data_IF_702633245184
#
_entry.id   IF_702633245184
#
_cell.length_a   1.000
_cell.length_b   1.000
_cell.length_c   1.000
_cell.angle_alpha   90.00
_cell.angle_beta   90.00
_cell.angle_gamma   90.00
#
_symmetry.space_group_name_H-M   'P 1'
#
loop_
_entity.id
_entity.type
_entity.pdbx_description
1 polymer ?
2 non-polymer ?
3 non-polymer ?
4 non-polymer ?
5 water ?
#
# COMPACT_ATOMS: atom_id res chain seq x y z
N UNK A 1 -15.85 -10.43 6.16
CA UNK A 1 -14.88 -9.46 5.62
C UNK A 1 -14.73 -9.52 4.09
N UNK A 2 -13.51 -9.47 3.56
CA UNK A 2 -13.19 -9.54 2.12
C UNK A 2 -12.21 -10.68 1.89
N UNK A 3 -12.19 -11.21 0.67
CA UNK A 3 -11.29 -12.30 0.24
C UNK A 3 -9.96 -11.64 -0.12
N UNK A 4 -8.89 -12.16 0.44
CA UNK A 4 -7.51 -11.73 0.11
C UNK A 4 -6.93 -12.82 -0.76
N UNK A 5 -6.22 -12.52 -1.87
CA UNK A 5 -5.96 -11.15 -2.31
C UNK A 5 -7.19 -10.46 -2.90
N UNK A 6 -7.27 -9.15 -2.71
CA UNK A 6 -8.45 -8.33 -3.05
C UNK A 6 -8.03 -7.29 -4.08
N UNK A 7 -8.84 -7.16 -5.13
CA UNK A 7 -8.63 -6.11 -6.16
C UNK A 7 -9.67 -5.01 -5.99
N UNK A 8 -9.23 -3.77 -5.76
CA UNK A 8 -10.07 -2.56 -5.68
C UNK A 8 -9.81 -1.75 -6.95
N UNK A 9 -10.76 -1.71 -7.91
CA UNK A 9 -10.64 -0.87 -9.10
C UNK A 9 -10.56 0.59 -8.67
N UNK A 10 -9.71 1.37 -9.34
CA UNK A 10 -9.52 2.82 -9.11
C UNK A 10 -9.93 3.49 -10.41
N UNK A 11 -11.24 3.81 -10.61
CA UNK A 11 -11.73 4.17 -11.95
C UNK A 11 -11.05 5.42 -12.51
N UNK A 12 -10.38 5.35 -13.67
CA UNK A 12 -9.70 6.56 -14.17
C UNK A 12 -8.41 6.83 -13.42
N UNK A 13 -7.90 5.84 -12.71
CA UNK A 13 -6.63 5.95 -11.99
C UNK A 13 -6.72 6.81 -10.76
N UNK A 14 -5.57 7.22 -10.27
CA UNK A 14 -5.50 8.07 -9.06
C UNK A 14 -5.25 9.51 -9.51
N UNK A 15 -5.36 10.41 -8.57
CA UNK A 15 -5.33 11.87 -8.80
C UNK A 15 -5.07 12.46 -7.43
N UNK A 16 -4.33 13.59 -7.33
CA UNK A 16 -4.22 14.27 -6.06
C UNK A 16 -5.62 14.49 -5.45
N UNK A 17 -5.68 14.32 -4.12
CA UNK A 17 -6.88 14.47 -3.24
C UNK A 17 -7.66 13.15 -3.16
N UNK A 18 -7.17 12.09 -3.81
CA UNK A 18 -7.83 10.77 -3.68
C UNK A 18 -7.23 10.07 -2.47
N UNK A 19 -8.08 9.68 -1.53
CA UNK A 19 -7.68 9.00 -0.28
C UNK A 19 -8.19 7.56 -0.32
N UNK A 20 -7.27 6.61 -0.19
CA UNK A 20 -7.59 5.17 -0.18
C UNK A 20 -7.43 4.69 1.26
N UNK A 21 -8.45 4.03 1.78
CA UNK A 21 -8.48 3.57 3.19
C UNK A 21 -8.62 2.04 3.24
N UNK A 22 -7.67 1.38 3.90
CA UNK A 22 -7.65 -0.09 4.05
C UNK A 22 -7.78 -0.38 5.54
N UNK A 23 -8.84 -1.08 5.94
CA UNK A 23 -9.07 -1.55 7.33
C UNK A 23 -8.94 -3.07 7.37
N UNK A 24 -8.16 -3.56 8.31
CA UNK A 24 -8.00 -5.01 8.46
C UNK A 24 -7.37 -5.33 9.79
N UNK A 25 -7.11 -6.60 9.99
CA UNK A 25 -6.42 -7.09 11.19
C UNK A 25 -5.29 -8.00 10.74
N UNK A 26 -4.10 -7.81 11.33
CA UNK A 26 -2.94 -8.63 10.95
C UNK A 26 -3.19 -10.00 11.58
N UNK A 27 -2.97 -11.05 10.82
CA UNK A 27 -3.03 -12.42 11.38
C UNK A 27 -1.94 -12.62 12.43
N UNK A 28 -2.11 -13.60 13.33
CA UNK A 28 -1.05 -14.00 14.24
C UNK A 28 0.17 -14.54 13.48
N UNK A 29 1.38 -14.30 13.96
CA UNK A 29 2.57 -14.86 13.25
C UNK A 29 2.58 -14.44 11.77
N UNK A 30 2.16 -13.22 11.45
CA UNK A 30 2.22 -12.68 10.08
C UNK A 30 3.66 -12.65 9.59
N UNK A 31 3.86 -12.81 8.28
CA UNK A 31 5.15 -12.58 7.59
C UNK A 31 5.11 -11.29 6.76
N UNK A 32 4.04 -11.06 6.03
CA UNK A 32 4.01 -9.92 5.08
C UNK A 32 2.62 -9.34 4.90
N UNK A 33 2.59 -8.07 4.52
CA UNK A 33 1.40 -7.39 3.93
C UNK A 33 1.88 -6.75 2.61
N UNK A 34 1.01 -6.61 1.61
CA UNK A 34 1.39 -5.88 0.38
C UNK A 34 0.21 -5.08 -0.14
N UNK A 35 0.45 -3.79 -0.40
CA UNK A 35 -0.44 -2.98 -1.28
C UNK A 35 0.29 -2.80 -2.60
N UNK A 36 -0.40 -3.04 -3.70
CA UNK A 36 0.15 -2.92 -5.06
C UNK A 36 -0.75 -2.00 -5.89
N UNK A 37 -0.36 -0.74 -6.01
CA UNK A 37 -1.03 0.24 -6.90
C UNK A 37 -0.52 -0.03 -8.30
N UNK A 38 -1.36 -0.60 -9.15
CA UNK A 38 -0.92 -1.09 -10.47
C UNK A 38 -1.34 -0.18 -11.62
N UNK A 39 -0.46 -0.14 -12.61
CA UNK A 39 -0.72 0.43 -13.94
C UNK A 39 -0.54 -0.72 -14.91
N UNK A 40 -1.61 -1.41 -15.24
CA UNK A 40 -1.50 -2.67 -15.99
C UNK A 40 -0.64 -3.65 -15.23
N UNK A 41 0.37 -4.20 -15.90
CA UNK A 41 1.31 -5.15 -15.25
C UNK A 41 2.35 -4.42 -14.40
N UNK A 42 2.47 -3.12 -14.54
CA UNK A 42 3.46 -2.36 -13.73
C UNK A 42 2.89 -2.11 -12.34
N UNK A 43 3.77 -1.98 -11.36
CA UNK A 43 3.37 -1.58 -9.99
C UNK A 43 3.91 -0.19 -9.76
N UNK A 44 3.04 0.81 -9.74
CA UNK A 44 3.46 2.21 -9.54
C UNK A 44 4.00 2.36 -8.12
N UNK A 45 3.28 1.76 -7.18
CA UNK A 45 3.59 1.88 -5.74
C UNK A 45 3.28 0.55 -5.08
N UNK A 46 4.36 -0.10 -4.65
CA UNK A 46 4.38 -1.31 -3.81
C UNK A 46 4.73 -0.90 -2.39
N UNK A 47 3.82 -1.21 -1.45
CA UNK A 47 3.96 -0.96 0.00
C UNK A 47 3.96 -2.32 0.71
N UNK A 48 5.10 -2.71 1.27
CA UNK A 48 5.33 -4.12 1.68
C UNK A 48 5.93 -4.18 3.08
N UNK A 49 5.09 -4.12 4.13
CA UNK A 49 5.52 -4.51 5.47
C UNK A 49 6.02 -5.96 5.50
N UNK A 50 7.25 -6.13 5.98
CA UNK A 50 7.89 -7.45 6.21
C UNK A 50 8.15 -7.63 7.71
N UNK A 51 7.53 -8.64 8.29
CA UNK A 51 7.48 -8.86 9.76
C UNK A 51 8.72 -9.64 10.20
N UNK A 52 9.39 -10.30 9.28
CA UNK A 52 10.59 -11.10 9.67
C UNK A 52 11.54 -11.22 8.49
N UNK A 53 12.29 -10.15 8.22
CA UNK A 53 13.39 -10.18 7.24
C UNK A 53 14.67 -10.21 8.06
N UNK A 54 15.32 -11.37 8.18
CA UNK A 54 16.54 -11.49 9.01
C UNK A 54 16.20 -11.00 10.45
N UNK A 55 15.02 -11.36 10.96
CA UNK A 55 14.56 -11.11 12.36
C UNK A 55 14.42 -9.62 12.61
N UNK A 56 14.18 -8.84 11.57
CA UNK A 56 13.90 -7.39 11.66
C UNK A 56 12.55 -7.15 10.99
N UNK A 57 11.89 -6.08 11.38
CA UNK A 57 10.60 -5.64 10.77
C UNK A 57 10.92 -4.40 9.96
N UNK A 58 10.49 -4.37 8.71
CA UNK A 58 10.82 -3.24 7.80
C UNK A 58 9.69 -3.10 6.79
N UNK A 59 9.44 -1.88 6.38
CA UNK A 59 8.52 -1.62 5.25
C UNK A 59 9.37 -1.38 4.01
N UNK A 60 9.13 -2.18 2.99
CA UNK A 60 9.82 -2.04 1.70
C UNK A 60 8.82 -1.38 0.75
N UNK A 61 9.23 -0.30 0.10
CA UNK A 61 8.46 0.31 -1.01
C UNK A 61 9.25 0.28 -2.31
N UNK A 62 8.55 0.14 -3.42
CA UNK A 62 9.23 0.01 -4.73
C UNK A 62 8.20 0.15 -5.84
N UNK A 63 8.72 0.15 -7.06
CA UNK A 63 7.97 0.29 -8.31
C UNK A 63 8.48 -0.85 -9.19
N UNK A 64 7.58 -1.47 -9.92
CA UNK A 64 7.93 -2.52 -10.90
C UNK A 64 7.58 -2.00 -12.30
N UNK A 65 8.57 -1.95 -13.20
CA UNK A 65 8.39 -1.47 -14.59
C UNK A 65 8.85 -2.58 -15.53
N UNK A 66 7.99 -2.97 -16.46
CA UNK A 66 8.32 -4.01 -17.46
C UNK A 66 8.83 -5.25 -16.72
N UNK A 67 8.19 -5.60 -15.60
CA UNK A 67 8.49 -6.82 -14.80
C UNK A 67 9.83 -6.74 -14.04
N UNK A 68 10.46 -5.58 -13.90
CA UNK A 68 11.70 -5.39 -13.12
C UNK A 68 11.41 -4.44 -11.95
N UNK A 69 11.76 -4.89 -10.74
CA UNK A 69 11.76 -4.03 -9.54
C UNK A 69 12.88 -3.00 -9.63
N UNK A 70 12.59 -1.79 -9.17
CA UNK A 70 13.57 -0.70 -9.05
C UNK A 70 14.33 -0.72 -7.73
N UNK A 71 14.78 0.45 -7.34
CA UNK A 71 15.51 0.70 -6.08
C UNK A 71 14.52 0.77 -4.92
N UNK A 72 14.71 -0.11 -3.93
CA UNK A 72 13.85 -0.15 -2.74
C UNK A 72 14.01 1.13 -1.91
N UNK A 73 12.91 1.61 -1.36
CA UNK A 73 12.91 2.62 -0.28
C UNK A 73 12.49 1.91 1.00
N UNK A 74 13.35 1.97 2.02
CA UNK A 74 13.15 1.19 3.27
C UNK A 74 12.97 2.14 4.44
N UNK A 75 12.01 1.78 5.30
CA UNK A 75 11.50 2.53 6.49
C UNK A 75 11.50 1.51 7.62
N UNK A 76 12.24 1.80 8.68
CA UNK A 76 12.30 0.94 9.89
C UNK A 76 11.16 1.27 10.87
N UNK A 77 10.55 2.46 10.81
CA UNK A 77 9.33 2.71 11.63
C UNK A 77 8.29 1.70 11.15
N UNK A 78 7.75 0.92 12.06
CA UNK A 78 6.93 -0.26 11.71
C UNK A 78 5.73 -0.31 12.66
N UNK A 79 4.61 0.32 12.27
CA UNK A 79 3.46 0.45 13.18
C UNK A 79 2.54 -0.76 13.33
N UNK A 80 2.78 -1.83 12.56
CA UNK A 80 1.93 -3.03 12.47
C UNK A 80 2.35 -3.98 13.57
N UNK A 81 1.40 -4.73 14.09
CA UNK A 81 1.65 -5.81 15.09
C UNK A 81 0.79 -7.01 14.75
N UNK A 82 1.38 -8.20 14.78
CA UNK A 82 0.65 -9.46 14.58
C UNK A 82 -0.55 -9.46 15.53
N UNK A 83 -1.71 -9.84 15.02
CA UNK A 83 -2.96 -9.96 15.77
C UNK A 83 -3.77 -8.69 15.89
N UNK A 84 -3.28 -7.52 15.43
CA UNK A 84 -3.93 -6.24 15.79
C UNK A 84 -4.58 -5.58 14.58
N UNK A 85 -5.73 -4.93 14.82
CA UNK A 85 -6.42 -4.14 13.80
C UNK A 85 -5.62 -2.88 13.43
N UNK A 86 -5.63 -2.56 12.15
CA UNK A 86 -4.90 -1.43 11.57
C UNK A 86 -5.81 -0.68 10.60
N UNK A 87 -5.41 0.55 10.35
CA UNK A 87 -5.97 1.39 9.27
C UNK A 87 -4.78 1.96 8.51
N UNK A 88 -4.77 1.75 7.20
CA UNK A 88 -3.78 2.37 6.28
C UNK A 88 -4.54 3.37 5.42
N UNK A 89 -4.04 4.60 5.40
CA UNK A 89 -4.60 5.70 4.62
C UNK A 89 -3.52 6.11 3.63
N UNK A 90 -3.82 6.01 2.35
CA UNK A 90 -2.88 6.42 1.30
C UNK A 90 -3.51 7.63 0.63
N UNK A 91 -2.94 8.79 0.82
CA UNK A 91 -3.45 10.05 0.23
C UNK A 91 -2.57 10.34 -0.98
N UNK A 92 -3.18 10.50 -2.15
CA UNK A 92 -2.40 10.87 -3.35
C UNK A 92 -2.13 12.38 -3.27
N UNK A 93 -0.87 12.80 -3.29
CA UNK A 93 -0.52 14.25 -3.40
C UNK A 93 0.20 14.48 -4.73
N UNK A 94 0.46 15.76 -5.10
CA UNK A 94 1.01 16.05 -6.43
C UNK A 94 2.33 15.31 -6.73
N UNK A 95 3.20 15.17 -5.74
CA UNK A 95 4.56 14.62 -5.95
C UNK A 95 4.71 13.24 -5.31
N UNK A 96 3.77 12.80 -4.49
CA UNK A 96 3.96 11.54 -3.76
C UNK A 96 2.65 10.89 -3.33
N UNK A 97 2.76 9.61 -2.99
CA UNK A 97 1.75 8.93 -2.16
C UNK A 97 2.14 9.18 -0.69
N UNK A 98 1.20 9.65 0.10
CA UNK A 98 1.44 9.90 1.54
C UNK A 98 0.69 8.84 2.35
N UNK A 99 1.41 8.09 3.17
CA UNK A 99 0.85 6.94 3.93
C UNK A 99 0.81 7.25 5.43
N UNK A 100 -0.36 7.11 6.03
CA UNK A 100 -0.59 7.16 7.49
C UNK A 100 -1.12 5.81 7.93
N UNK A 101 -0.64 5.32 9.06
CA UNK A 101 -1.17 4.08 9.67
C UNK A 101 -1.71 4.45 11.05
N UNK A 102 -2.96 4.10 11.31
CA UNK A 102 -3.59 4.32 12.64
C UNK A 102 -3.52 5.82 12.95
N UNK A 103 -3.72 6.65 11.91
CA UNK A 103 -3.84 8.12 12.02
C UNK A 103 -2.49 8.82 12.20
N UNK A 104 -1.38 8.10 12.15
CA UNK A 104 -0.03 8.66 12.32
C UNK A 104 0.69 8.58 10.98
N UNK A 105 1.19 9.71 10.53
CA UNK A 105 2.04 9.75 9.31
C UNK A 105 3.13 8.68 9.39
N UNK A 106 3.32 7.90 8.31
CA UNK A 106 4.36 6.86 8.28
C UNK A 106 5.42 7.23 7.25
N UNK A 107 5.06 7.44 5.98
CA UNK A 107 6.08 7.66 4.92
C UNK A 107 5.44 8.35 3.72
N UNK A 108 6.29 8.85 2.85
CA UNK A 108 5.86 9.30 1.52
C UNK A 108 6.69 8.58 0.47
N UNK A 109 6.12 8.44 -0.70
CA UNK A 109 6.77 7.73 -1.82
C UNK A 109 6.58 8.58 -3.07
N UNK A 110 7.68 9.13 -3.55
CA UNK A 110 7.71 10.03 -4.73
C UNK A 110 7.16 9.28 -5.93
N UNK A 111 6.36 9.95 -6.76
CA UNK A 111 5.77 9.35 -7.99
C UNK A 111 6.90 8.98 -8.95
N UNK A 112 7.05 7.72 -9.32
CA UNK A 112 7.99 7.29 -10.38
C UNK A 112 7.21 7.12 -11.68
N UNK A 113 6.07 6.46 -11.57
CA UNK A 113 5.04 6.38 -12.64
C UNK A 113 4.35 7.73 -12.66
N UNK A 114 4.33 8.34 -13.85
CA UNK A 114 3.88 9.73 -14.05
C UNK A 114 2.41 9.74 -14.48
N UNK A 115 1.95 8.69 -15.15
CA UNK A 115 0.55 8.61 -15.64
C UNK A 115 -0.34 8.18 -14.49
N UNK A 116 -0.64 9.10 -13.60
CA UNK A 116 -1.44 8.77 -12.39
C UNK A 116 -2.82 8.26 -12.80
N UNK A 117 -3.40 8.80 -13.87
CA UNK A 117 -4.75 8.39 -14.34
C UNK A 117 -4.74 7.00 -14.99
N UNK A 118 -3.60 6.29 -15.02
CA UNK A 118 -3.59 4.88 -15.53
C UNK A 118 -3.29 3.89 -14.40
N UNK A 119 -3.14 4.38 -13.16
CA UNK A 119 -2.92 3.50 -11.98
C UNK A 119 -4.31 3.08 -11.49
N UNK A 120 -4.88 2.07 -12.13
CA UNK A 120 -6.34 1.83 -12.15
C UNK A 120 -6.72 0.64 -11.27
N UNK A 121 -5.80 0.07 -10.52
CA UNK A 121 -6.17 -1.06 -9.63
C UNK A 121 -5.30 -1.01 -8.37
N UNK A 122 -5.88 -1.36 -7.24
CA UNK A 122 -5.09 -1.62 -6.00
C UNK A 122 -5.30 -3.08 -5.61
N UNK A 123 -4.23 -3.86 -5.56
CA UNK A 123 -4.19 -5.24 -5.05
C UNK A 123 -3.83 -5.21 -3.57
N UNK A 124 -4.61 -5.87 -2.74
CA UNK A 124 -4.32 -5.93 -1.28
C UNK A 124 -4.07 -7.39 -0.96
N UNK A 125 -2.88 -7.71 -0.45
CA UNK A 125 -2.49 -9.11 -0.21
C UNK A 125 -1.72 -9.26 1.12
N UNK A 126 -1.55 -10.53 1.51
CA UNK A 126 -0.71 -10.93 2.64
C UNK A 126 -1.53 -11.36 3.82
N UNK A 127 -0.88 -11.33 4.97
CA UNK A 127 -1.33 -12.12 6.15
C UNK A 127 -2.26 -11.26 6.97
N UNK A 128 -3.43 -10.95 6.41
CA UNK A 128 -4.42 -10.07 7.08
C UNK A 128 -5.81 -10.64 6.91
N UNK A 129 -6.67 -10.29 7.86
CA UNK A 129 -8.13 -10.35 7.67
C UNK A 129 -8.48 -8.97 7.13
N UNK A 130 -8.99 -8.90 5.92
CA UNK A 130 -9.33 -7.60 5.31
C UNK A 130 -10.80 -7.27 5.59
N UNK A 131 -11.05 -6.14 6.22
CA UNK A 131 -12.39 -5.70 6.66
C UNK A 131 -13.00 -4.82 5.58
N UNK A 132 -12.27 -3.82 5.10
CA UNK A 132 -12.81 -2.89 4.09
C UNK A 132 -11.67 -2.26 3.31
N UNK A 133 -11.98 -1.86 2.09
CA UNK A 133 -11.04 -1.19 1.18
C UNK A 133 -11.88 -0.22 0.37
N UNK A 134 -11.63 1.07 0.48
CA UNK A 134 -12.47 2.07 -0.21
C UNK A 134 -11.65 3.31 -0.55
N UNK A 135 -12.25 4.25 -1.26
CA UNK A 135 -11.59 5.53 -1.56
C UNK A 135 -12.64 6.63 -1.49
N UNK A 136 -12.15 7.84 -1.31
CA UNK A 136 -13.00 9.06 -1.31
C UNK A 136 -12.14 10.20 -1.82
N UNK A 137 -12.77 11.26 -2.32
CA UNK A 137 -12.03 12.46 -2.75
C UNK A 137 -12.15 13.48 -1.63
N UNK A 138 -11.04 13.99 -1.12
CA UNK A 138 -11.03 14.97 -0.01
C UNK A 138 -10.73 16.36 -0.56
X LIG B 1 -4.29 6.05 9.16
X LIG C 1 -0.60 -12.39 18.02
X LIG D 1 4.36 6.79 -16.64
X LIG E 1 14.11 -7.10 -0.94
X LIG E 1 15.66 -8.89 -1.28
X LIG E 1 16.54 -9.51 -2.39
X LIG E 1 14.75 -9.87 -0.80
X LIG E 1 17.48 -10.58 -1.88
X LIG E 1 15.69 -10.11 -3.38
X LIG E 1 17.70 -11.54 -2.91
X LIG E 1 14.90 -7.74 -1.93
X LIG E 1 14.06 -8.28 -3.09
X LIG E 1 14.90 -9.12 -4.07
X LIG F 1 11.33 -8.69 -3.67
X LIG F 1 10.01 -9.42 -3.43
X LIG F 1 8.86 -8.75 -4.17
X LIG F 1 8.82 -7.28 -3.84
X LIG F 1 10.19 -6.63 -4.15
X LIG F 1 10.27 -5.16 -3.80
X LIG F 1 10.06 -10.76 -3.91
X LIG F 1 7.61 -9.38 -3.84
X LIG F 1 8.51 -7.09 -2.43
X LIG F 1 11.25 -7.28 -3.41
X LIG F 1 11.55 -4.65 -4.15
X LIG F 1 12.64 -9.30 -2.58
#
# INVERSE_FOLDING_TARGET
PLIVPYNLPLPGGVVPRMLITILGTVKPNANRIALDFQRGNDVAFHFNPRFNENNRRVIVCNTKLDNNWGREERQSVFPFESGKPFKIQVLVEPDHFKVAVNDAHLLQYNHRVKKLNEISKLGISGDIDLTSASYTMI
MG MG
MG MG
MG MG
AH2 O3 C4 C5 O4 C6 O5 O6 C3 C2 C1
YIO C1 C2 C3 C4 C5 C6 O2 O3 O4 O5 O6 S1
#
